data_IF_886032755957
#
_entry.id   IF_886032755957
#
_cell.length_a   1.000
_cell.length_b   1.000
_cell.length_c   1.000
_cell.angle_alpha   90.00
_cell.angle_beta   90.00
_cell.angle_gamma   90.00
#
_symmetry.space_group_name_H-M   'P 1'
#
loop_
_entity.id
_entity.type
_entity.pdbx_description
1 polymer ?
#
# COMPACT_ATOMS: atom_id res chain seq x y z
N UNK A 1 7.93 20.48 14.71
CA UNK A 1 6.89 21.09 13.61
C UNK A 1 7.45 20.53 12.26
N UNK A 2 6.51 18.78 11.87
CA UNK A 2 7.06 18.06 10.99
C UNK A 2 5.70 16.96 10.74
N UNK A 3 4.84 17.05 9.91
CA UNK A 3 4.24 15.87 9.63
C UNK A 3 2.86 15.46 9.72
N UNK A 4 2.03 17.01 9.78
CA UNK A 4 0.78 16.22 10.39
C UNK A 4 0.36 16.14 8.66
N UNK A 5 0.12 17.90 7.85
CA UNK A 5 0.32 17.78 6.74
C UNK A 5 0.82 16.36 5.51
N UNK A 6 1.46 15.56 6.03
CA UNK A 6 1.42 14.44 5.75
C UNK A 6 0.83 13.52 5.24
N UNK A 7 -0.64 13.24 6.58
CA UNK A 7 -1.44 12.11 6.77
C UNK A 7 -2.62 12.46 5.73
N UNK A 8 -3.13 13.29 5.14
CA UNK A 8 -3.94 13.37 4.38
C UNK A 8 -3.50 13.11 3.12
N UNK A 9 -2.27 13.76 2.61
CA UNK A 9 -1.79 13.58 1.10
C UNK A 9 -1.04 11.96 0.94
N UNK A 10 -0.98 11.26 2.03
CA UNK A 10 -0.25 10.42 2.39
C UNK A 10 -1.40 8.75 1.28
N UNK A 11 -2.37 9.68 0.49
CA UNK A 11 -2.56 8.81 -0.34
C UNK A 11 -1.37 8.44 -1.20
N UNK A 12 -0.17 8.01 -1.07
CA UNK A 12 0.82 7.57 -1.36
C UNK A 12 0.82 6.74 -3.22
N UNK A 13 0.50 7.12 -3.84
CA UNK A 13 0.83 6.91 -5.21
C UNK A 13 1.68 5.38 -4.94
N UNK A 14 1.09 4.21 -5.55
CA UNK A 14 1.82 2.65 -5.36
C UNK A 14 2.72 3.13 -6.85
N UNK A 15 3.86 3.81 -6.76
CA UNK A 15 4.32 4.08 -7.44
C UNK A 15 5.63 3.90 -7.04
N UNK A 16 6.40 2.65 -7.48
CA UNK A 16 7.84 2.21 -7.77
C UNK A 16 8.96 2.68 -6.66
N UNK A 17 8.51 2.17 -5.08
CA UNK A 17 9.49 1.74 -3.99
C UNK A 17 9.89 -0.03 -4.27
N UNK A 18 10.25 -0.21 -5.01
CA UNK A 18 10.72 -1.65 -5.25
C UNK A 18 10.87 -2.32 -3.91
N UNK A 19 10.11 -2.92 -3.48
CA UNK A 19 10.49 -4.02 -2.69
C UNK A 19 11.72 -5.01 -3.11
N UNK A 20 13.00 -4.68 -2.31
CA UNK A 20 14.25 -5.32 -2.20
C UNK A 20 14.04 -6.62 -0.81
N UNK A 21 13.31 -6.72 -0.19
CA UNK A 21 13.51 -8.01 0.67
C UNK A 21 11.52 -8.26 1.08
N UNK A 22 10.61 -8.51 0.30
CA UNK A 22 9.67 -9.14 0.18
C UNK A 22 9.97 -11.01 0.83
N UNK A 23 9.71 -11.20 1.87
CA UNK A 23 9.81 -12.39 1.93
C UNK A 23 8.95 -13.25 2.32
N UNK A 24 8.47 -14.13 1.91
CA UNK A 24 7.53 -15.61 1.90
C UNK A 24 6.27 -15.26 2.75
N UNK A 25 5.62 -14.30 2.67
CA UNK A 25 4.03 -14.27 2.88
C UNK A 25 3.54 -15.69 2.63
N UNK A 26 3.16 -16.74 3.63
CA UNK A 26 3.06 -18.55 2.96
C UNK A 26 1.71 -18.28 1.72
N UNK A 27 1.89 -19.02 0.74
CA UNK A 27 0.96 -18.95 -0.20
C UNK A 27 -0.85 -19.21 0.28
N UNK A 28 -1.41 -19.43 1.36
CA UNK A 28 -2.32 -19.43 2.20
C UNK A 28 -2.61 -18.15 2.63
N UNK A 29 -1.39 -17.46 2.82
CA UNK A 29 -1.66 -16.24 3.67
C UNK A 29 -1.44 -14.88 2.80
N UNK A 30 -1.00 -15.48 1.51
CA UNK A 30 -1.26 -14.38 0.46
C UNK A 30 -2.42 -14.78 -0.62
N UNK A 31 -3.35 -16.29 -0.49
CA UNK A 31 -4.56 -16.07 -0.56
C UNK A 31 -5.82 -15.15 0.36
N UNK A 32 -4.94 -15.39 1.46
CA UNK A 32 -5.68 -14.67 2.93
C UNK A 32 -5.46 -13.47 2.24
N UNK A 33 -4.37 -12.61 1.66
CA UNK A 33 -3.48 -11.94 1.34
C UNK A 33 -3.50 -11.16 0.43
N UNK A 34 -3.71 -11.55 -0.63
CA UNK A 34 -4.74 -11.14 -2.12
C UNK A 34 -5.91 -10.93 -2.58
N UNK A 35 -6.79 -11.99 -1.57
CA UNK A 35 -7.95 -11.59 -1.08
C UNK A 35 -8.18 -10.43 0.21
N UNK A 36 -7.05 -10.46 0.89
CA UNK A 36 -7.03 -9.14 1.90
C UNK A 36 -6.15 -7.91 0.79
N UNK A 37 -4.91 -8.11 -0.39
CA UNK A 37 -4.90 -7.18 -1.21
C UNK A 37 -5.71 -6.47 -2.30
N UNK A 38 -6.42 -7.32 -2.79
CA UNK A 38 -7.55 -6.77 -3.67
C UNK A 38 -8.87 -6.37 -2.43
N UNK A 39 -8.58 -6.60 -1.10
CA UNK A 39 -8.84 -5.69 0.24
C UNK A 39 -8.09 -5.02 0.60
N UNK A 40 -6.95 -4.71 0.15
CA UNK A 40 -6.06 -3.35 0.72
C UNK A 40 -6.31 -2.02 -0.68
N UNK A 41 -7.05 -2.40 -1.54
CA UNK A 41 -7.56 -1.63 -1.99
C UNK A 41 -8.70 -1.09 -0.55
N UNK A 42 -7.84 -0.64 0.56
CA UNK A 42 -9.01 -0.29 1.86
C UNK A 42 -10.86 -1.00 1.89
N UNK A 43 -10.67 -2.33 1.82
CA UNK A 43 -11.81 -3.21 1.93
C UNK A 43 -11.63 -3.25 3.64
N UNK A 44 -12.28 -2.03 4.50
CA UNK A 44 -12.45 -1.79 5.90
C UNK A 44 -13.54 -2.53 5.34
N UNK A 45 -14.04 -3.37 6.08
CA UNK A 45 -15.46 -4.21 6.46
C UNK A 45 -16.12 -3.31 7.01
N UNK A 46 -16.45 -2.07 6.70
CA UNK A 46 -17.32 -1.02 7.26
C UNK A 46 -18.58 -1.42 6.08
N UNK A 47 -19.35 -2.07 6.61
CA UNK A 47 -20.45 -1.94 6.26
C UNK A 47 -21.94 -0.74 6.58
N UNK A 48 -20.86 0.49 7.12
CA UNK A 48 -21.05 1.72 7.49
C UNK A 48 -21.15 2.85 6.20
N UNK A 49 -21.94 2.97 5.65
CA UNK A 49 -21.46 3.88 4.76
C UNK A 49 -21.05 5.26 5.48
N UNK A 50 -19.79 4.73 4.56
CA UNK A 50 -18.76 5.69 5.00
C UNK A 50 -19.68 7.35 4.78
N UNK A 51 -19.32 7.73 5.96
CA UNK A 51 -19.82 9.30 6.01
C UNK A 51 -18.98 10.16 5.08
N UNK A 52 -19.47 11.32 4.73
CA UNK A 52 -19.19 12.26 3.75
C UNK A 52 -18.45 13.06 4.90
N UNK A 53 -17.16 13.34 4.44
CA UNK A 53 -16.28 14.70 5.25
C UNK A 53 -17.07 15.99 5.34
N UNK A 54 -17.76 15.90 4.35
CA UNK A 54 -18.78 17.02 4.69
C UNK A 54 -19.52 16.77 5.82
N UNK A 55 -20.07 15.48 6.63
CA UNK A 55 -21.32 15.16 7.42
C UNK A 55 -20.42 15.31 8.36
N UNK A 56 -19.09 14.61 8.57
CA UNK A 56 -18.15 14.51 9.63
C UNK A 56 -17.87 16.18 9.85
N UNK A 57 -17.66 17.17 9.43
CA UNK A 57 -17.74 18.35 9.55
C UNK A 57 -18.74 19.19 9.73
N UNK A 58 -20.02 18.99 9.58
CA UNK A 58 -21.57 19.11 10.16
C UNK A 58 -21.21 18.94 11.59
N UNK A 59 -21.34 17.40 11.76
CA UNK A 59 -21.33 16.96 13.39
C UNK A 59 -20.30 17.26 14.28
N UNK A 60 -19.39 17.64 14.04
CA UNK A 60 -18.10 18.08 14.84
C UNK A 60 -18.42 18.95 16.07
N UNK A 61 -17.81 18.47 17.22
CA UNK A 61 -18.60 19.76 17.89
C UNK A 61 -17.08 20.59 18.75
N UNK A 62 -16.15 20.29 17.62
CA UNK A 62 -14.82 20.90 18.26
C UNK A 62 -14.19 22.54 17.51
N UNK A 63 -14.89 22.44 16.73
CA UNK A 63 -15.03 23.52 15.71
C UNK A 63 -16.41 24.66 15.80
N UNK A 64 -16.58 25.64 15.27
CA UNK A 64 -16.96 26.84 15.64
C UNK A 64 -18.19 26.96 14.12
N UNK A 65 -19.45 26.88 13.87
CA UNK A 65 -20.15 27.07 13.09
C UNK A 65 -19.93 28.13 11.38
N UNK A 66 -19.45 28.70 12.15
CA UNK A 66 -18.49 29.71 10.95
C UNK A 66 -16.85 29.03 10.48
N UNK A 67 -16.23 28.29 10.88
CA UNK A 67 -15.34 27.13 10.99
C UNK A 67 -16.07 26.28 9.88
N UNK A 68 -16.88 25.66 10.13
CA UNK A 68 -17.62 24.47 9.37
C UNK A 68 -17.84 25.06 7.98
N UNK A 69 -18.21 26.34 8.30
CA UNK A 69 -19.12 26.91 7.04
C UNK A 69 -17.93 27.08 6.13
N UNK A 70 -16.87 27.15 6.72
CA UNK A 70 -15.76 27.31 5.88
C UNK A 70 -14.85 26.24 5.43
N UNK A 71 -15.06 25.26 6.18
CA UNK A 71 -14.01 23.65 5.66
C UNK A 71 -15.45 23.71 4.11
N UNK A 72 -16.43 23.69 4.43
CA UNK A 72 -17.44 23.09 3.51
C UNK A 72 -17.73 23.93 2.64
N UNK A 73 -17.18 24.84 2.89
CA UNK A 73 -17.19 25.78 1.59
C UNK A 73 -16.04 25.75 0.30
N UNK A 74 -14.72 25.14 1.33
CA UNK A 74 -13.64 24.71 0.53
C UNK A 74 -13.73 23.37 0.40
N UNK A 75 -14.58 22.81 1.02
CA UNK A 75 -14.41 21.05 -0.20
C UNK A 75 -15.65 20.89 -1.23
N UNK A 76 -16.44 22.07 -1.20
CA UNK A 76 -17.03 22.16 -2.51
C UNK A 76 -16.50 22.59 -3.09
N UNK A 77 -15.50 23.69 -3.37
CA UNK A 77 -14.29 24.55 -4.11
C UNK A 77 -13.81 23.10 -4.65
N UNK A 78 -13.42 22.39 -3.72
CA UNK A 78 -12.73 21.34 -4.13
C UNK A 78 -12.83 20.09 -4.99
N UNK A 79 -14.13 19.99 -5.18
CA UNK A 79 -15.16 18.83 -5.73
C UNK A 79 -14.65 18.34 -7.27
N UNK A 80 -14.00 19.35 -7.82
CA UNK A 80 -14.28 19.21 -9.36
C UNK A 80 -12.75 18.46 -9.31
N UNK A 81 -11.51 18.90 -8.39
CA UNK A 81 -9.98 18.40 -8.09
C UNK A 81 -10.29 17.21 -7.70
N UNK A 82 -10.82 16.56 -7.14
CA UNK A 82 -11.20 15.47 -6.56
C UNK A 82 -11.52 14.45 -7.38
N UNK A 83 -13.03 15.03 -8.05
CA UNK A 83 -12.90 13.88 -9.05
C UNK A 83 -12.38 13.74 -10.33
N UNK A 84 -11.05 14.97 -10.67
CA UNK A 84 -10.02 14.47 -11.58
C UNK A 84 -8.99 13.96 -11.38
N UNK A 85 -8.84 13.85 -9.59
CA UNK A 85 -7.82 12.98 -9.06
C UNK A 85 -8.27 11.64 -9.19
N UNK A 86 -9.34 11.28 -9.01
CA UNK A 86 -10.07 10.01 -8.89
C UNK A 86 -10.01 9.38 -10.03
N UNK A 87 -10.32 10.02 -11.25
CA UNK A 87 -10.18 9.84 -12.68
C UNK A 87 -9.09 9.65 -12.97
N UNK A 88 -7.91 10.13 -12.56
CA UNK A 88 -6.70 9.87 -12.72
C UNK A 88 -5.79 8.69 -12.26
N UNK A 89 -6.54 8.36 -11.14
CA UNK A 89 -5.64 7.35 -10.16
C UNK A 89 -6.56 6.15 -10.74
N UNK A 90 -7.48 5.87 -11.33
CA UNK A 90 -8.59 5.24 -11.66
C UNK A 90 -7.33 4.76 -13.06
N UNK A 91 -7.11 5.27 -14.14
CA UNK A 91 -6.40 5.36 -15.48
C UNK A 91 -5.07 4.59 -15.10
N UNK A 92 -4.45 5.20 -13.83
CA UNK A 92 -3.12 4.96 -13.59
C UNK A 92 -3.52 3.57 -13.09
N UNK A 93 -3.96 3.45 -12.44
CA UNK A 93 -3.97 2.08 -11.98
C UNK A 93 -4.10 0.68 -13.17
N UNK A 94 -5.42 1.27 -14.18
CA UNK A 94 -5.50 0.57 -15.27
C UNK A 94 -4.09 0.12 -15.76
N UNK A 95 -3.30 1.01 -16.08
CA UNK A 95 -1.67 1.12 -16.59
C UNK A 95 -1.46 0.15 -15.81
N UNK A 96 -1.38 0.52 -14.70
CA UNK A 96 -0.08 -0.56 -13.87
C UNK A 96 -0.63 -2.14 -13.82
N UNK A 97 -2.02 -2.16 -13.73
CA UNK A 97 -2.74 -3.56 -13.73
C UNK A 97 -2.76 -4.65 -15.20
N UNK A 98 -2.21 -3.33 -16.20
CA UNK A 98 -2.31 -4.27 -17.99
C UNK A 98 -0.78 -4.27 -18.23
N UNK A 99 0.40 -3.44 -17.27
CA UNK A 99 1.36 -4.12 -17.66
C UNK A 99 2.29 -5.07 -16.69
N UNK A 100 1.37 -4.90 -15.40
CA UNK A 100 1.83 -6.01 -14.08
C UNK A 100 1.24 -6.87 -13.76
N UNK A 101 -0.01 -6.79 -14.11
CA UNK A 101 -0.88 -8.11 -13.64
C UNK A 101 -0.81 -9.64 -14.51
N UNK A 102 0.20 -9.93 -15.03
CA UNK A 102 0.46 -10.95 -16.02
C UNK A 102 1.97 -11.64 -15.29
N UNK A 103 2.76 -10.86 -14.85
CA UNK A 103 3.97 -11.11 -13.86
C UNK A 103 3.55 -11.49 -12.17
N UNK A 104 2.38 -11.22 -11.73
CA UNK A 104 1.92 -11.29 -10.62
C UNK A 104 1.11 -12.75 -10.49
N UNK A 105 0.64 -13.02 -11.51
CA UNK A 105 -0.19 -14.40 -11.57
C UNK A 105 1.05 -15.45 -11.92
N UNK A 106 2.11 -14.91 -12.48
CA UNK A 106 3.29 -15.77 -12.83
C UNK A 106 3.99 -16.00 -11.41
N UNK A 107 3.97 -15.49 -10.52
CA UNK A 107 4.71 -15.27 -8.79
C UNK A 107 3.86 -16.25 -8.80
N UNK A 108 2.34 -15.66 -8.68
CA UNK A 108 1.52 -16.73 -7.74
C UNK A 108 1.50 -18.51 -8.12
N UNK A 109 1.32 -18.85 -9.07
CA UNK A 109 1.53 -19.99 -10.22
C UNK A 109 2.52 -20.55 -9.40
N UNK A 110 4.13 -19.85 -9.13
CA UNK A 110 5.06 -20.40 -9.19
C UNK A 110 5.23 -21.31 -7.23
N UNK A 111 4.56 -20.21 -6.29
CA UNK A 111 4.65 -19.99 -5.10
C UNK A 111 3.80 -21.19 -4.88
N UNK A 112 2.60 -21.38 -5.79
CA UNK A 112 1.41 -22.42 -5.35
C UNK A 112 1.73 -23.58 -5.91
N UNK A 113 2.65 -23.61 -6.90
CA UNK A 113 3.04 -25.22 -7.17
C UNK A 113 3.92 -25.84 -6.56
N UNK A 114 4.20 -25.15 -5.64
CA UNK A 114 5.40 -25.94 -4.19
C UNK A 114 4.75 -25.48 -2.86
N UNK A 115 4.07 -25.04 -2.61
CA UNK A 115 3.43 -24.24 -1.52
C UNK A 115 3.96 -24.78 -0.65
N UNK A 116 3.84 -26.16 -0.22
CA UNK A 116 3.83 -27.34 1.04
C UNK A 116 5.57 -26.99 1.13
N UNK A 117 6.63 -27.28 0.38
CA UNK A 117 7.68 -26.93 0.43
C UNK A 117 8.42 -25.42 0.81
N UNK A 118 7.55 -24.83 -0.02
CA UNK A 118 8.07 -23.51 1.01
C UNK A 118 7.66 -22.84 1.81
N UNK A 119 6.59 -23.19 2.53
CA UNK A 119 5.76 -23.21 3.75
C UNK A 119 6.75 -24.22 5.27
N UNK A 120 7.32 -25.16 4.49
CA UNK A 120 8.01 -26.20 5.55
C UNK A 120 9.67 -25.65 5.50
N UNK A 121 9.80 -24.54 4.86
CA UNK A 121 10.91 -24.11 4.42
C UNK A 121 11.21 -22.97 5.59
N UNK A 122 10.12 -21.76 5.56
CA UNK A 122 9.63 -20.60 6.16
C UNK A 122 9.16 -21.44 7.99
N UNK A 123 8.74 -22.27 8.34
CA UNK A 123 8.33 -22.73 9.41
C UNK A 123 9.66 -23.05 10.22
N UNK A 124 11.13 -23.51 9.64
CA UNK A 124 12.09 -24.45 9.68
C UNK A 124 13.05 -22.67 10.22
N UNK A 125 13.14 -21.56 9.25
CA UNK A 125 13.66 -20.50 9.09
C UNK A 125 12.87 -19.29 9.39
N UNK A 126 13.13 -18.87 10.75
CA UNK A 126 13.00 -17.45 11.16
C UNK A 126 12.96 -16.59 10.62
N UNK A 127 12.71 -15.52 10.40
CA UNK A 127 12.65 -14.50 9.14
C UNK A 127 14.10 -13.66 9.54
N UNK A 128 14.43 -13.33 10.96
CA UNK A 128 15.75 -13.06 11.57
C UNK A 128 17.16 -13.56 10.77
N UNK A 129 16.57 -15.03 10.81
CA UNK A 129 17.24 -16.28 10.29
C UNK A 129 18.13 -16.15 8.51
N UNK A 130 16.86 -15.50 7.85
CA UNK A 130 17.12 -15.62 6.76
C UNK A 130 17.78 -14.66 5.97
N UNK A 131 18.70 -14.49 4.98
CA UNK A 131 19.42 -13.64 4.00
C UNK A 131 18.65 -13.34 2.69
N UNK A 132 19.33 -12.62 2.32
CA UNK A 132 19.44 -11.70 1.14
C UNK A 132 20.12 -13.20 -0.66
N UNK A 133 20.44 -13.96 0.60
CA UNK A 133 20.92 -15.83 -0.63
C UNK A 133 19.92 -16.73 -0.36
N UNK A 134 18.75 -16.60 -0.40
CA UNK A 134 17.96 -17.96 -0.35
C UNK A 134 18.41 -19.11 -0.67
N UNK A 135 19.04 -18.98 -1.29
CA UNK A 135 19.67 -19.99 -2.34
C UNK A 135 20.65 -21.34 -1.46
N UNK A 136 21.51 -20.04 -0.41
CA UNK A 136 22.21 -20.90 0.50
C UNK A 136 21.15 -21.23 1.70
N UNK A 137 20.11 -20.44 1.96
CA UNK A 137 18.96 -20.78 2.82
C UNK A 137 18.82 -22.15 2.73
N UNK A 138 18.36 -22.14 1.50
CA UNK A 138 17.65 -23.50 0.93
C UNK A 138 18.71 -24.90 1.45
N UNK A 139 19.91 -24.42 1.21
CA UNK A 139 20.81 -25.64 1.61
C UNK A 139 21.29 -25.57 3.14
N UNK A 140 21.01 -25.03 3.99
CA UNK A 140 21.32 -25.03 5.35
C UNK A 140 20.25 -25.62 5.67
N UNK A 141 19.13 -25.36 5.00
CA UNK A 141 17.73 -26.78 5.85
C UNK A 141 18.16 -27.94 6.22
N UNK A 142 17.43 -28.17 7.36
CA UNK A 142 17.49 -29.22 8.11
C UNK A 142 16.17 -30.23 7.85
N UNK A 143 15.32 -29.30 7.64
CA UNK A 143 13.71 -30.10 7.19
C UNK A 143 13.51 -30.95 6.24
N UNK A 144 14.20 -29.86 4.76
CA UNK A 144 13.95 -30.24 3.93
C UNK A 144 14.51 -31.35 3.27
N UNK A 145 14.25 -32.36 2.25
CA UNK A 145 14.89 -33.62 1.71
C UNK A 145 15.34 -33.24 0.92
N UNK A 146 16.61 -33.64 0.00
CA UNK A 146 17.70 -33.09 -1.30
C UNK A 146 16.80 -32.65 -2.51
N UNK A 147 15.61 -33.65 -2.61
CA UNK A 147 14.57 -33.41 -3.90
C UNK A 147 13.98 -32.03 -3.63
N UNK A 148 13.17 -31.86 -2.29
CA UNK A 148 12.68 -31.05 -2.22
C UNK A 148 13.40 -29.54 -2.16
N UNK A 149 14.66 -29.71 -1.62
CA UNK A 149 15.88 -28.91 -2.08
C UNK A 149 16.23 -28.36 -3.32
N UNK A 150 16.21 -29.45 -4.20
CA UNK A 150 16.34 -29.18 -5.93
C UNK A 150 15.51 -28.42 -6.40
N UNK A 151 14.27 -28.46 -5.73
CA UNK A 151 12.78 -28.27 -6.25
C UNK A 151 12.82 -26.85 -5.92
N UNK A 152 13.02 -26.40 -4.82
CA UNK A 152 12.87 -24.80 -4.45
C UNK A 152 14.41 -24.00 -4.96
N UNK A 153 15.50 -24.99 -5.07
CA UNK A 153 16.30 -24.23 -5.51
C UNK A 153 16.40 -23.89 -7.62
N UNK A 154 15.14 -24.49 -8.14
CA UNK A 154 14.87 -24.38 -9.54
C UNK A 154 14.30 -23.18 -8.75
N UNK A 155 13.04 -22.79 -8.28
CA UNK A 155 11.74 -22.19 -8.09
C UNK A 155 12.31 -20.83 -8.15
N UNK A 156 13.96 -21.24 -6.98
CA UNK A 156 14.06 -19.53 -6.63
C UNK A 156 14.98 -18.69 -8.05
N UNK A 157 15.82 -19.62 -9.14
CA UNK A 157 16.55 -19.49 -10.22
C UNK A 157 15.07 -18.61 -11.05
N UNK A 158 13.92 -19.48 -11.22
CA UNK A 158 12.57 -19.29 -11.84
C UNK A 158 12.29 -17.20 -10.81
N UNK A 159 12.12 -17.40 -9.69
CA UNK A 159 11.77 -16.09 -9.00
C UNK A 159 12.90 -15.10 -9.21
N UNK A 160 14.28 -15.18 -9.58
CA UNK A 160 14.97 -14.40 -10.01
C UNK A 160 14.57 -14.06 -10.91
N UNK A 161 14.39 -14.57 -11.94
CA UNK A 161 13.70 -14.01 -14.12
C UNK A 161 12.94 -13.42 -13.63
N UNK A 162 11.73 -13.86 -13.22
CA UNK A 162 10.71 -12.90 -12.40
C UNK A 162 11.18 -11.32 -12.23
N UNK A 163 12.17 -11.64 -10.97
CA UNK A 163 12.34 -10.37 -10.18
C UNK A 163 13.28 -8.85 -11.41
N UNK A 164 13.71 -9.58 -12.31
CA UNK A 164 14.28 -8.85 -13.21
C UNK A 164 13.51 -8.45 -14.44
N UNK A 165 12.33 -9.58 -14.66
CA UNK A 165 11.09 -8.65 -15.30
C UNK A 165 10.39 -8.02 -14.94
N UNK A 166 10.09 -8.05 -13.52
CA UNK A 166 9.56 -7.46 -12.69
C UNK A 166 9.45 -5.83 -12.40
N UNK A 167 11.43 -5.74 -12.28
CA UNK A 167 12.25 -4.29 -12.89
C UNK A 167 12.20 -3.49 -14.19
N UNK A 168 12.27 -4.70 -15.16
CA UNK A 168 11.82 -3.57 -16.56
C UNK A 168 10.30 -2.96 -16.61
N UNK A 169 9.23 -4.25 -16.26
CA UNK A 169 7.74 -3.55 -16.17
C UNK A 169 7.57 -2.61 -15.31
N UNK A 170 8.17 -2.41 -14.02
CA UNK A 170 8.11 -1.48 -13.33
C UNK A 170 8.67 0.03 -13.96
N UNK A 171 9.79 -0.02 -14.98
CA UNK A 171 10.22 0.87 -15.53
C UNK A 171 9.23 1.62 -16.94
N UNK A 172 8.50 0.52 -17.18
CA UNK A 172 7.90 0.70 -18.23
C UNK A 172 6.44 1.46 -17.61
N UNK A 173 5.89 0.90 -16.48
CA UNK A 173 4.87 1.94 -15.60
C UNK A 173 5.30 3.13 -15.62
N UNK A 174 6.10 2.99 -15.10
CA UNK A 174 6.40 4.84 -14.61
C UNK A 174 6.56 5.72 -16.08
N UNK A 175 7.49 4.78 -16.87
CA UNK A 175 7.00 6.20 -18.28
C UNK A 175 5.70 5.99 -18.44
N UNK A 176 5.02 5.07 -18.61
CA UNK A 176 3.60 5.19 -19.28
C UNK A 176 2.76 5.73 -18.51
N UNK A 177 2.98 6.02 -17.11
CA UNK A 177 2.34 6.87 -16.08
C UNK A 177 2.48 8.24 -15.94
N UNK A 178 4.05 8.44 -16.71
CA UNK A 178 4.86 9.91 -16.11
C UNK A 178 3.81 11.10 -15.98
N UNK A 179 3.29 11.06 -17.02
CA UNK A 179 2.28 12.59 -17.61
C UNK A 179 1.20 12.65 -16.83
N UNK A 180 0.40 11.42 -15.97
CA UNK A 180 -0.66 11.26 -15.24
C UNK A 180 -0.26 11.34 -13.79
N UNK A 181 1.24 10.89 -13.53
CA UNK A 181 1.49 11.20 -12.23
C UNK A 181 1.86 13.22 -12.26
N UNK A 182 2.53 13.49 -13.37
CA UNK A 182 2.81 15.07 -13.41
C UNK A 182 1.39 15.62 -12.75
N UNK A 183 0.66 15.34 -13.69
CA UNK A 183 -0.75 15.98 -13.17
C UNK A 183 -1.34 15.84 -11.88
N UNK A 184 -1.04 14.86 -11.78
CA UNK A 184 -1.91 14.21 -10.18
C UNK A 184 -0.98 15.18 -9.04
N UNK A 185 0.38 15.47 -9.01
CA UNK A 185 0.96 16.31 -8.21
C UNK A 185 0.67 17.61 -8.65
N UNK A 186 0.42 18.13 -9.44
CA UNK A 186 -0.19 19.47 -9.64
C UNK A 186 -1.90 19.63 -8.94
N UNK A 187 -2.61 18.35 -9.02
CA UNK A 187 -4.16 19.02 -8.62
C UNK A 187 -3.80 18.66 -6.96
N UNK A 188 -2.76 17.56 -6.19
CA UNK A 188 -2.53 17.72 -4.97
C UNK A 188 -1.86 18.38 -4.17
N UNK A 189 -1.02 19.77 -5.29
CA UNK A 189 -0.72 20.72 -4.38
C UNK A 189 -1.71 22.21 -4.32
N UNK A 190 -2.76 21.67 -5.57
CA UNK A 190 -4.25 22.72 -5.35
C UNK A 190 -4.84 22.02 -3.82
N UNK A 191 -4.72 20.92 -3.79
CA UNK A 191 -5.35 20.53 -2.34
C UNK A 191 -4.85 20.79 -0.84
N UNK A 192 -3.69 20.44 -1.07
CA UNK A 192 -2.26 21.33 -0.09
C UNK A 192 -2.87 22.68 0.10
N UNK A 193 -2.39 23.48 -0.80
CA UNK A 193 -2.80 25.11 -0.88
C UNK A 193 -4.01 25.64 0.02
N UNK A 194 -5.15 24.65 -0.58
CA UNK A 194 -6.57 24.58 0.06
C UNK A 194 -6.13 24.51 1.58
N UNK A 195 -6.09 23.25 1.78
CA UNK A 195 -5.78 22.44 3.77
C UNK A 195 -5.09 23.44 4.30
N UNK A 196 -3.59 23.79 3.68
CA UNK A 196 -3.06 24.79 4.81
C UNK A 196 -3.71 26.16 4.81
N UNK A 197 -4.01 26.55 4.10
CA UNK A 197 -5.30 27.83 4.31
C UNK A 197 -6.04 27.51 5.72
N UNK A 198 -6.44 26.36 5.80
CA UNK A 198 -7.71 25.90 6.88
C UNK A 198 -6.99 25.19 8.13
N UNK A 199 -5.26 25.07 8.55
CA UNK A 199 -4.85 24.10 9.42
C UNK A 199 -5.10 24.33 10.14
N UNK A 200 -5.05 25.27 11.06
CA UNK A 200 -5.41 25.70 12.20
C UNK A 200 -6.63 25.45 12.72
N UNK A 201 -8.21 25.30 11.59
CA UNK A 201 -9.32 24.38 11.73
C UNK A 201 -9.13 22.60 11.82
N UNK A 202 -8.27 22.20 10.96
CA UNK A 202 -7.97 21.26 10.60
C UNK A 202 -7.44 20.90 11.84
N UNK A 203 -6.56 21.30 12.95
CA UNK A 203 -5.52 21.11 14.07
C UNK A 203 -7.11 20.76 14.79
N UNK A 204 -8.38 21.15 15.01
CA UNK A 204 -9.09 21.71 16.28
C UNK A 204 -10.09 20.28 16.13
N UNK A 205 -10.30 19.86 14.41
CA UNK A 205 -10.78 19.03 14.12
C UNK A 205 -10.21 17.77 14.01
N UNK A 206 -9.20 17.20 14.15
CA UNK A 206 -8.55 16.52 14.43
C UNK A 206 -6.88 16.43 15.32
N UNK A 207 -7.76 16.79 16.95
CA UNK A 207 -6.66 17.17 17.57
C UNK A 207 -5.65 15.87 17.71
N UNK A 208 -4.22 16.34 18.28
CA UNK A 208 -3.33 15.48 18.18
C UNK A 208 -3.75 14.58 19.78
N UNK A 209 -3.47 13.30 18.90
CA UNK A 209 -3.92 12.09 20.19
C UNK A 209 -2.81 12.34 20.85
N UNK A 210 -2.91 12.44 22.55
CA UNK A 210 -2.39 12.28 23.73
C UNK A 210 -2.19 10.65 23.77
N UNK A 211 -0.85 10.32 23.51
CA UNK A 211 -0.37 8.83 23.84
C UNK A 211 -1.61 8.32 24.83
N UNK A 212 -2.07 7.27 24.75
CA UNK A 212 -2.72 7.02 26.49
C UNK A 212 -1.71 6.91 27.37
N UNK A 213 -1.13 7.60 28.22
CA UNK A 213 -0.53 7.40 29.35
C UNK A 213 -0.82 6.09 30.21
N UNK A 214 0.11 5.06 29.45
CA UNK A 214 0.16 3.85 30.52
C UNK A 214 0.26 4.06 31.76
N UNK A 215 -1.22 3.82 32.57
CA UNK A 215 -1.21 3.84 33.74
C UNK A 215 -0.30 2.23 34.36
N UNK A 216 0.89 2.06 34.36
CA UNK A 216 1.57 1.19 35.24
C UNK A 216 1.78 1.76 36.27
N UNK A 217 0.46 1.38 37.08
CA UNK A 217 0.80 1.01 38.63
C UNK A 217 1.82 -0.26 39.28
N UNK A 218 2.73 0.97 39.92
CA UNK A 218 3.72 0.26 40.23
C UNK A 218 3.58 -1.01 41.32
#
# INVERSE_FOLDING_TARGET
MKKLGKLLLTGIVLGGTMMTNMMPVNASEMKMETKKANECAYILDIEKQEESFIDYIKKSKNITEAEKEQLIKTEKELEPTWKKIEDLETKSNDINEKIMGDIYERYDELFNANEKIWEKFYEEMKEEDLTDDIMSDIEKSKTLTAEEKAILKADEQKLKELDKEMEKLADKADEETKEINAELDKLYKIVEQATEKNQKIYDKLFPEMTPLQETISK
#
